data_IF_925664496760
#
_entry.id   IF_925664496760
#
_cell.length_a   1.000
_cell.length_b   1.000
_cell.length_c   1.000
_cell.angle_alpha   90.00
_cell.angle_beta   90.00
_cell.angle_gamma   90.00
#
_symmetry.space_group_name_H-M   'P 1'
#
loop_
_entity.id
_entity.type
_entity.pdbx_description
1 polymer ?
#
# COMPACT_ATOMS: atom_id res chain seq x y z
N UNK A 1 -7.60 -36.51 1.45
CA UNK A 1 -7.90 -35.36 0.85
C UNK A 1 -6.57 -34.93 0.16
N UNK A 2 -6.73 -34.41 -0.89
CA UNK A 2 -5.20 -33.92 -2.00
C UNK A 2 -5.10 -32.51 -0.98
N UNK A 3 -3.81 -33.27 -1.07
CA UNK A 3 -3.04 -31.80 -0.69
C UNK A 3 -2.97 -30.50 -1.48
N UNK A 4 -3.29 -29.55 -1.14
CA UNK A 4 -3.52 -28.58 -2.30
C UNK A 4 -1.77 -28.18 -2.41
N UNK A 5 -1.21 -28.13 -3.57
CA UNK A 5 -0.13 -27.90 -3.88
C UNK A 5 0.02 -26.36 -4.30
N UNK A 6 0.32 -24.95 -3.19
CA UNK A 6 0.41 -23.76 -3.48
C UNK A 6 1.78 -23.61 -4.04
N UNK A 7 1.25 -22.25 -4.64
CA UNK A 7 2.82 -21.71 -5.51
C UNK A 7 3.78 -21.50 -4.05
N UNK A 8 4.90 -21.27 -4.27
CA UNK A 8 5.77 -21.19 -3.13
C UNK A 8 5.92 -19.92 -2.23
N UNK A 9 5.74 -18.62 -3.52
CA UNK A 9 5.60 -17.71 -3.15
C UNK A 9 4.08 -17.25 -2.55
N UNK A 10 2.93 -18.08 -3.19
CA UNK A 10 1.83 -17.67 -1.87
C UNK A 10 2.07 -18.24 -0.79
N UNK A 11 2.77 -19.90 -0.70
CA UNK A 11 2.60 -20.41 0.97
C UNK A 11 4.02 -19.71 1.85
N UNK A 12 4.94 -19.07 0.83
CA UNK A 12 5.96 -18.47 2.08
C UNK A 12 5.37 -17.08 3.06
N UNK A 13 4.28 -16.58 1.55
CA UNK A 13 3.62 -14.80 2.61
C UNK A 13 2.41 -15.57 3.47
N UNK A 14 1.62 -16.70 2.85
CA UNK A 14 0.82 -16.57 4.00
C UNK A 14 1.36 -17.47 4.86
N UNK A 15 2.22 -18.64 5.23
CA UNK A 15 3.04 -19.03 6.55
C UNK A 15 3.93 -17.74 7.23
N UNK A 16 3.96 -16.56 6.62
CA UNK A 16 4.98 -15.39 7.30
C UNK A 16 3.48 -14.61 7.99
N UNK A 17 3.15 -14.24 7.45
CA UNK A 17 1.37 -13.66 7.94
C UNK A 17 0.76 -14.26 9.35
N UNK A 18 0.92 -15.58 8.72
CA UNK A 18 -0.56 -16.86 9.88
C UNK A 18 0.96 -16.48 11.27
N UNK A 19 2.27 -16.85 11.24
CA UNK A 19 3.10 -17.05 12.10
C UNK A 19 3.46 -15.73 13.24
N UNK A 20 2.65 -14.77 12.46
CA UNK A 20 2.66 -12.73 13.09
C UNK A 20 1.65 -13.08 14.03
N UNK A 21 0.21 -13.44 13.67
CA UNK A 21 -0.91 -13.40 14.20
C UNK A 21 -0.93 -14.80 14.72
N UNK A 22 -1.27 -14.57 16.57
CA UNK A 22 -1.12 -15.61 17.40
C UNK A 22 -2.76 -16.32 16.76
N UNK A 23 -2.49 -17.66 17.49
CA UNK A 23 -3.83 -18.72 16.96
C UNK A 23 -4.34 -18.63 15.85
N UNK A 24 -3.66 -17.74 14.58
CA UNK A 24 -4.08 -17.88 13.20
C UNK A 24 -4.17 -19.35 12.60
N UNK A 25 -5.15 -19.35 11.63
CA UNK A 25 -5.22 -20.87 10.79
C UNK A 25 -5.32 -20.36 9.25
N UNK A 26 -4.57 -21.09 8.96
CA UNK A 26 -3.78 -21.34 7.94
C UNK A 26 -4.66 -21.78 6.93
N UNK A 27 -5.74 -21.84 5.68
CA UNK A 27 -6.51 -22.32 5.28
C UNK A 27 -6.32 -22.13 3.39
N UNK A 28 -5.67 -23.50 3.34
CA UNK A 28 -5.27 -23.43 1.62
C UNK A 28 -6.61 -24.31 0.70
N UNK A 29 -7.20 -22.78 0.24
CA UNK A 29 -8.27 -23.11 -0.39
C UNK A 29 -8.08 -23.45 -2.28
N UNK A 30 -6.78 -23.10 -2.56
CA UNK A 30 -6.58 -23.61 -4.21
C UNK A 30 -5.10 -23.36 -4.19
N UNK A 31 -4.86 -23.65 -5.85
CA UNK A 31 -2.84 -23.47 -5.50
C UNK A 31 -2.67 -21.68 -5.88
N UNK A 32 -3.81 -21.05 -5.92
CA UNK A 32 -3.53 -19.64 -6.03
C UNK A 32 -4.35 -18.78 -5.13
N UNK A 33 -4.89 -19.21 -4.17
CA UNK A 33 -5.94 -18.95 -2.99
C UNK A 33 -5.83 -19.35 -1.86
N UNK A 34 -5.14 -18.65 -0.54
CA UNK A 34 -4.93 -19.07 0.42
C UNK A 34 -5.97 -18.12 0.88
N UNK A 35 -6.78 -18.85 2.88
CA UNK A 35 -7.12 -17.80 3.67
C UNK A 35 -6.55 -18.09 4.86
N UNK A 36 -6.02 -16.61 5.40
CA UNK A 36 -5.81 -16.84 6.75
C UNK A 36 -7.16 -16.29 7.87
N UNK A 37 -7.33 -17.22 8.68
CA UNK A 37 -8.45 -16.95 9.68
C UNK A 37 -8.30 -16.40 11.64
N UNK A 38 -8.42 -15.42 12.10
CA UNK A 38 -8.01 -15.22 12.82
C UNK A 38 -9.14 -15.03 13.97
N UNK A 39 -9.79 -15.51 14.38
CA UNK A 39 -10.96 -15.85 15.31
C UNK A 39 -12.44 -15.73 14.44
N UNK A 40 -13.00 -14.68 14.55
CA UNK A 40 -14.40 -14.28 13.72
C UNK A 40 -13.74 -13.38 12.03
N UNK A 41 -12.47 -13.19 12.16
CA UNK A 41 -11.90 -12.60 10.84
C UNK A 41 -10.81 -13.01 9.71
N UNK A 42 -10.77 -12.79 9.15
CA UNK A 42 -10.30 -13.38 7.69
C UNK A 42 -9.64 -12.71 6.93
N UNK A 43 -8.13 -13.22 6.56
CA UNK A 43 -7.31 -12.31 5.73
C UNK A 43 -7.08 -13.18 4.40
N UNK A 44 -7.71 -12.71 3.10
CA UNK A 44 -7.49 -13.56 2.00
C UNK A 44 -6.62 -13.09 0.88
N UNK A 45 -5.79 -14.43 0.53
CA UNK A 45 -4.29 -13.87 -0.44
C UNK A 45 -4.71 -14.39 -1.69
N UNK A 46 -4.73 -13.81 -2.70
CA UNK A 46 -5.17 -14.16 -4.28
C UNK A 46 -3.53 -13.99 -5.06
N UNK A 47 -3.39 -14.73 -5.32
CA UNK A 47 -1.72 -14.60 -6.33
C UNK A 47 -2.50 -14.82 -7.45
N UNK A 48 -1.82 -13.77 -8.23
CA UNK A 48 -2.45 -13.61 -9.72
C UNK A 48 -1.50 -13.09 -10.34
N UNK A 49 -0.71 -14.13 -12.38
CA UNK A 49 0.36 -13.94 -12.93
C UNK A 49 -0.27 -13.28 -13.94
N UNK A 50 0.37 -12.02 -14.32
CA UNK A 50 0.17 -11.53 -15.48
C UNK A 50 1.18 -12.72 -16.86
N UNK A 51 0.82 -12.07 -17.92
CA UNK A 51 1.39 -12.83 -19.50
C UNK A 51 2.66 -12.29 -19.22
N UNK A 52 3.09 -11.73 -18.70
CA UNK A 52 4.53 -11.32 -18.65
C UNK A 52 5.96 -12.10 -16.99
N UNK A 53 4.79 -12.83 -16.55
CA UNK A 53 5.31 -13.68 -15.86
C UNK A 53 5.56 -12.42 -14.29
N UNK A 54 4.92 -11.83 -14.17
CA UNK A 54 4.87 -10.91 -12.74
C UNK A 54 4.28 -11.56 -12.05
N UNK A 55 4.28 -11.44 -10.76
CA UNK A 55 3.47 -11.98 -9.41
C UNK A 55 3.06 -11.25 -8.85
N UNK A 56 1.63 -10.88 -8.50
CA UNK A 56 1.05 -10.00 -7.78
C UNK A 56 -0.14 -10.46 -6.54
N UNK A 57 0.36 -10.54 -5.51
CA UNK A 57 -0.57 -11.27 -4.38
C UNK A 57 -1.66 -9.94 -4.05
N UNK A 58 -2.90 -10.16 -4.17
CA UNK A 58 -3.68 -9.62 -3.52
C UNK A 58 -3.97 -9.88 -2.17
N UNK A 59 -4.21 -9.05 -1.12
CA UNK A 59 -4.23 -9.22 0.19
C UNK A 59 -5.90 -8.66 0.74
N UNK A 60 -6.93 -9.42 0.68
CA UNK A 60 -8.47 -8.22 1.19
C UNK A 60 -7.84 -9.00 2.99
N UNK A 61 -8.20 -7.76 3.06
CA UNK A 61 -8.01 -7.43 4.63
C UNK A 61 -8.97 -6.49 5.44
N UNK A 62 -9.87 -6.95 5.54
CA UNK A 62 -11.25 -5.93 5.89
C UNK A 62 -11.29 -5.37 7.37
N UNK A 63 -10.50 -5.92 8.00
CA UNK A 63 -10.44 -5.23 9.34
C UNK A 63 -8.85 -5.02 9.74
N UNK A 64 -8.13 -4.20 8.96
CA UNK A 64 -6.90 -3.94 8.77
C UNK A 64 -6.32 -4.75 9.57
N UNK A 65 -6.18 -5.84 10.04
CA UNK A 65 -5.41 -7.02 10.97
C UNK A 65 -3.71 -6.62 10.47
N UNK A 66 -3.27 -6.66 9.09
CA UNK A 66 -1.87 -6.22 8.68
C UNK A 66 -1.55 -5.17 9.18
N UNK A 67 -2.44 -3.90 9.65
CA UNK A 67 -1.42 -2.95 9.99
C UNK A 67 -1.84 -2.86 11.06
N UNK A 68 -2.71 -3.45 12.03
CA UNK A 68 -2.60 -3.42 13.89
C UNK A 68 -1.38 -4.86 14.13
N UNK A 69 -0.94 -5.31 13.55
CA UNK A 69 0.13 -6.28 13.73
C UNK A 69 1.43 -5.90 13.06
N UNK A 70 1.52 -4.62 12.91
CA UNK A 70 2.79 -3.61 12.01
C UNK A 70 3.41 -4.51 10.85
N UNK A 71 2.49 -5.34 10.08
CA UNK A 71 2.69 -6.58 9.26
C UNK A 71 3.37 -6.18 7.76
N UNK A 72 3.07 -4.46 7.43
CA UNK A 72 3.41 -4.07 6.28
C UNK A 72 4.85 -3.84 6.03
N UNK A 73 5.63 -3.73 7.12
CA UNK A 73 6.92 -3.86 6.75
C UNK A 73 7.80 -5.26 6.54
N UNK A 74 7.31 -5.78 7.34
CA UNK A 74 7.71 -7.86 6.97
C UNK A 74 7.11 -7.93 5.69
N UNK A 75 6.44 -7.73 5.18
CA UNK A 75 5.87 -7.84 3.95
C UNK A 75 5.93 -6.80 2.47
N UNK A 76 6.52 -5.83 2.92
CA UNK A 76 7.46 -5.09 2.19
C UNK A 76 8.52 -5.40 1.62
N UNK A 77 9.64 -5.98 2.92
CA UNK A 77 11.03 -6.82 2.40
C UNK A 77 10.91 -8.40 2.38
N UNK A 78 9.65 -8.77 2.16
CA UNK A 78 9.54 -10.26 2.38
C UNK A 78 10.63 -11.27 2.06
N UNK A 79 11.20 -10.75 1.05
CA UNK A 79 12.08 -11.76 0.56
C UNK A 79 13.86 -11.36 0.86
N UNK A 80 13.59 -10.76 2.01
CA UNK A 80 14.57 -10.46 3.31
C UNK A 80 14.83 -12.04 4.30
N UNK A 81 16.38 -12.45 4.15
CA UNK A 81 16.29 -14.15 4.75
C UNK A 81 16.12 -14.91 3.92
N UNK A 82 15.53 -14.94 2.57
CA UNK A 82 15.30 -15.93 1.36
C UNK A 82 16.95 -16.00 0.60
N UNK A 83 17.57 -15.14 0.97
CA UNK A 83 18.82 -14.89 -0.24
C UNK A 83 19.40 -16.10 -0.75
N UNK A 84 19.57 -17.26 0.63
CA UNK A 84 20.07 -19.00 0.56
C UNK A 84 19.45 -19.45 -0.51
N UNK A 85 17.90 -19.04 -1.09
CA UNK A 85 17.13 -19.90 -2.14
C UNK A 85 17.26 -19.13 -3.17
N UNK A 86 18.03 -18.68 -3.94
CA UNK A 86 18.08 -17.60 -5.72
C UNK A 86 16.70 -17.83 -5.49
N UNK A 87 16.00 -18.97 -6.04
CA UNK A 87 14.44 -18.70 -6.90
C UNK A 87 13.39 -18.78 -6.38
N UNK A 88 13.47 -18.83 -4.98
CA UNK A 88 12.33 -17.96 -4.10
C UNK A 88 12.61 -16.71 -3.62
N UNK A 89 14.07 -16.13 -3.76
CA UNK A 89 14.70 -14.83 -3.25
C UNK A 89 14.13 -13.81 -4.81
N UNK A 90 14.25 -14.73 -5.86
CA UNK A 90 13.84 -13.69 -6.97
C UNK A 90 12.52 -13.52 -7.33
N UNK A 91 11.76 -14.68 -6.45
CA UNK A 91 10.36 -14.51 -7.18
C UNK A 91 9.86 -13.51 -6.01
N UNK A 92 10.09 -13.75 -5.15
CA UNK A 92 9.78 -12.94 -3.78
C UNK A 92 10.01 -11.46 -4.56
N UNK A 93 11.53 -11.15 -4.85
CA UNK A 93 11.78 -9.82 -5.18
C UNK A 93 11.15 -8.85 -6.05
N UNK A 94 11.13 -10.07 -7.01
CA UNK A 94 9.54 -9.51 -8.55
C UNK A 94 7.88 -9.26 -8.18
N UNK A 95 7.61 -9.97 -7.06
CA UNK A 95 6.30 -9.98 -6.50
C UNK A 95 5.83 -8.44 -6.12
N UNK A 96 4.91 -7.81 -6.92
CA UNK A 96 4.08 -6.98 -5.90
C UNK A 96 2.47 -7.33 -4.96
N UNK A 97 2.69 -7.01 -3.83
CA UNK A 97 1.85 -7.34 -2.86
C UNK A 97 1.22 -5.93 -2.79
N UNK A 98 0.20 -6.42 -2.69
CA UNK A 98 -1.10 -5.49 -3.01
C UNK A 98 -2.43 -5.49 -1.65
N UNK A 99 -2.45 -4.69 -0.33
CA UNK A 99 -3.17 -4.77 0.04
C UNK A 99 -4.49 -3.57 0.21
N UNK A 100 -5.85 -4.32 0.31
CA UNK A 100 -7.29 -3.69 0.06
C UNK A 100 -7.07 -2.47 -1.20
N UNK A 101 -6.23 -3.30 -2.23
CA UNK A 101 -6.05 -2.38 -3.37
C UNK A 101 -5.26 -1.29 -3.65
N UNK A 102 -4.23 -1.15 -2.92
CA UNK A 102 -2.66 -0.10 -2.95
C UNK A 102 -1.92 -1.24 -2.79
N UNK A 103 -0.85 -1.06 -3.46
CA UNK A 103 0.58 -1.53 -2.91
C UNK A 103 1.23 -1.07 -1.69
N UNK A 104 1.99 -2.02 -1.12
CA UNK A 104 2.27 -1.45 0.24
C UNK A 104 3.35 -0.34 0.08
N UNK A 105 4.21 0.22 -1.05
CA UNK A 105 4.97 1.38 -0.93
C UNK A 105 3.36 2.33 -1.72
N UNK A 106 3.15 2.16 -2.26
CA UNK A 106 2.19 3.12 -1.98
C UNK A 106 1.17 3.89 -0.75
N UNK A 107 1.01 2.50 -0.19
CA UNK A 107 0.55 2.89 1.35
C UNK A 107 1.29 3.96 2.15
N UNK A 108 2.78 3.55 2.02
CA UNK A 108 3.83 4.03 2.89
C UNK A 108 3.67 5.61 2.19
N UNK A 109 4.12 5.64 1.17
CA UNK A 109 4.43 7.07 0.32
C UNK A 109 2.58 7.96 0.57
N UNK A 110 1.62 7.31 1.07
CA UNK A 110 0.38 8.00 1.27
C UNK A 110 0.63 8.22 2.99
N UNK A 111 1.32 7.65 3.04
CA UNK A 111 1.45 8.20 5.23
C UNK A 111 2.13 9.16 5.08
N UNK A 112 3.42 9.24 4.49
CA UNK A 112 4.13 10.17 4.23
C UNK A 112 3.99 11.91 3.55
N UNK A 113 2.61 11.46 2.89
CA UNK A 113 2.23 13.02 2.04
C UNK A 113 1.12 13.33 2.92
N UNK A 114 0.49 12.56 4.31
CA UNK A 114 0.05 13.30 5.20
C UNK A 114 0.75 14.02 6.41
N UNK A 115 2.01 13.19 6.82
CA UNK A 115 3.14 13.54 7.50
C UNK A 115 3.61 15.17 7.18
N UNK A 116 4.05 15.04 5.79
CA UNK A 116 5.00 15.91 4.96
C UNK A 116 3.84 17.32 5.13
N UNK A 117 2.44 17.14 4.91
CA UNK A 117 1.57 18.50 5.01
C UNK A 117 1.13 18.68 6.66
N UNK A 118 1.18 17.62 6.99
CA UNK A 118 0.75 18.01 9.13
C UNK A 118 2.66 18.84 9.57
N UNK A 119 3.43 18.76 8.80
CA UNK A 119 4.52 19.23 9.15
C UNK A 119 4.90 20.73 8.66
N UNK A 120 4.46 20.81 7.33
CA UNK A 120 4.09 21.80 6.82
C UNK A 120 3.56 22.77 7.39
N UNK A 121 1.90 22.84 7.78
CA UNK A 121 1.27 23.47 8.77
C UNK A 121 0.53 22.31 8.94
N UNK A 122 0.20 22.80 10.83
CA UNK A 122 -1.36 22.52 11.65
C UNK A 122 -2.59 22.56 10.79
N UNK A 123 -2.60 23.70 9.56
CA UNK A 123 -3.95 24.00 9.44
C UNK A 123 -4.11 22.80 7.87
N UNK A 124 -3.47 21.84 7.56
CA UNK A 124 -3.72 21.32 6.86
C UNK A 124 -4.70 19.79 7.37
N UNK A 125 -5.95 19.42 6.94
CA UNK A 125 -6.45 17.84 7.90
C UNK A 125 -6.73 17.46 7.04
N UNK A 126 -6.23 16.10 6.85
CA UNK A 126 -6.91 14.69 6.17
C UNK A 126 -8.45 14.51 6.42
N UNK A 127 -9.45 14.42 5.04
CA UNK A 127 -10.17 14.49 5.55
C UNK A 127 -10.90 13.28 5.22
N UNK A 128 -10.54 12.34 3.73
CA UNK A 128 -11.32 11.05 3.69
C UNK A 128 -10.21 10.56 2.59
N UNK A 129 -10.26 9.46 1.97
CA UNK A 129 -9.83 8.98 0.45
C UNK A 129 -11.18 8.36 -0.56
N UNK A 130 -11.09 9.07 -1.52
CA UNK A 130 -11.91 8.96 -2.38
C UNK A 130 -12.38 7.90 -3.27
N UNK A 131 -10.88 7.47 -3.78
CA UNK A 131 -10.98 6.34 -4.69
C UNK A 131 -9.08 5.68 -4.32
N UNK A 132 -9.18 4.72 -4.72
CA UNK A 132 -8.10 3.90 -4.36
C UNK A 132 -7.38 3.14 -5.42
N UNK A 133 -5.97 2.78 -6.15
CA UNK A 133 -5.58 2.02 -7.21
C UNK A 133 -4.04 1.53 -6.71
N UNK A 134 -3.36 0.55 -7.30
CA UNK A 134 -2.13 -0.04 -6.71
C UNK A 134 -1.47 1.03 -6.68
N UNK A 135 -0.86 1.78 -8.05
CA UNK A 135 -0.12 2.87 -7.89
C UNK A 135 -0.01 4.48 -7.19
N UNK A 136 -1.91 4.72 -6.53
CA UNK A 136 -2.02 5.80 -6.51
C UNK A 136 -3.94 5.74 -5.82
N UNK A 137 -3.26 7.03 -5.40
CA UNK A 137 -5.03 7.34 -4.82
C UNK A 137 -5.26 8.34 -4.81
N UNK A 138 -6.89 8.66 -4.68
CA UNK A 138 -7.41 10.38 -4.53
C UNK A 138 -7.92 10.45 -3.22
N UNK A 139 -7.25 11.85 -2.52
CA UNK A 139 -7.46 12.00 -1.10
C UNK A 139 -8.41 14.01 -1.44
N UNK A 140 -9.05 14.03 -0.19
CA UNK A 140 -9.74 15.28 0.27
C UNK A 140 -9.15 15.74 1.48
N UNK A 141 -8.51 16.66 0.87
CA UNK A 141 -7.74 17.69 1.89
C UNK A 141 -8.86 18.83 2.14
N UNK A 142 -8.15 19.49 3.58
CA UNK A 142 -8.40 20.82 4.03
C UNK A 142 -7.73 21.70 4.62
N UNK A 143 -7.55 22.77 4.25
CA UNK A 143 -6.70 23.85 4.45
C UNK A 143 -7.66 25.34 5.27
N UNK A 144 -7.31 25.71 6.57
CA UNK A 144 -8.26 26.10 6.99
C UNK A 144 -10.02 25.88 6.66
N UNK A 145 -10.51 26.94 5.74
CA UNK A 145 -11.96 25.98 5.36
C UNK A 145 -12.18 25.47 4.33
N UNK A 146 -11.35 25.88 3.58
CA UNK A 146 -11.08 25.64 1.95
C UNK A 146 -10.63 23.62 1.81
N UNK A 147 -11.48 23.37 0.91
CA UNK A 147 -11.83 21.85 0.73
C UNK A 147 -10.82 21.73 -0.64
N UNK A 148 -9.88 20.77 -0.87
CA UNK A 148 -9.23 20.41 -2.13
C UNK A 148 -9.22 19.03 -2.28
N UNK A 149 -9.08 18.68 -3.56
CA UNK A 149 -8.13 16.81 -3.75
C UNK A 149 -6.82 17.09 -4.29
N UNK A 150 -6.62 15.64 -3.98
CA UNK A 150 -5.00 15.58 -4.22
C UNK A 150 -4.87 13.92 -4.67
N UNK A 151 -4.59 14.37 -6.22
CA UNK A 151 -4.01 12.55 -6.66
C UNK A 151 -3.12 12.55 -6.89
N UNK A 152 -2.53 11.05 -5.62
CA UNK A 152 -1.04 11.04 -5.16
C UNK A 152 -0.72 9.74 -6.51
N UNK A 153 0.62 9.72 -7.45
CA UNK A 153 0.80 8.42 -8.31
C UNK A 153 2.21 8.18 -7.87
N UNK A 154 1.96 7.28 -7.70
CA UNK A 154 3.67 6.45 -7.41
C UNK A 154 3.78 5.59 -8.59
N UNK A 155 4.52 6.38 -9.61
CA UNK A 155 4.93 5.69 -10.16
C UNK A 155 6.83 5.14 -10.33
N UNK A 156 6.96 4.28 -10.84
CA UNK A 156 8.30 3.71 -10.67
C UNK A 156 9.72 4.98 -10.43
N UNK A 157 9.75 5.48 -11.53
CA UNK A 157 10.63 6.43 -11.61
C UNK A 157 10.19 7.45 -10.42
N UNK A 158 9.04 8.53 -9.95
CA UNK A 158 9.01 9.21 -9.67
C UNK A 158 7.57 8.91 -8.55
N UNK A 159 7.22 10.19 -7.75
CA UNK A 159 5.91 10.62 -6.84
C UNK A 159 5.23 11.30 -7.17
N UNK A 160 4.25 11.32 -8.27
CA UNK A 160 3.49 12.57 -8.80
C UNK A 160 2.63 12.51 -8.28
N UNK A 161 1.59 14.16 -7.90
CA UNK A 161 1.15 14.61 -7.04
C UNK A 161 0.37 16.28 -7.37
N UNK A 162 -0.97 15.42 -7.63
CA UNK A 162 -1.66 16.47 -8.71
C UNK A 162 -2.21 17.21 -8.13
N UNK A 163 -2.96 18.70 -7.77
CA UNK A 163 -4.35 19.23 -6.70
C UNK A 163 -5.12 19.70 -7.38
N UNK A 164 -6.35 19.84 -6.87
CA UNK A 164 -7.53 20.10 -7.46
C UNK A 164 -8.05 21.04 -6.56
N UNK A 165 -7.87 22.63 -7.11
CA UNK A 165 -8.16 23.73 -6.43
C UNK A 165 -9.18 24.34 -6.95
N UNK A 166 -10.40 23.49 -7.51
CA UNK A 166 -11.31 24.31 -8.38
C UNK A 166 -11.87 25.36 -7.30
N UNK A 167 -13.05 24.65 -6.61
CA UNK A 167 -13.80 25.09 -5.38
C UNK A 167 -13.27 25.77 -4.38
N UNK A 168 -12.00 26.28 -4.80
CA UNK A 168 -11.36 27.31 -3.49
C UNK A 168 -11.18 28.89 -4.12
N UNK A 169 -11.99 29.60 -3.62
CA UNK A 169 -11.86 30.68 -4.59
C UNK A 169 -11.21 31.67 -4.06
N UNK A 170 -10.34 31.85 -3.32
CA UNK A 170 -9.03 32.63 -2.64
C UNK A 170 -8.18 32.27 -3.60
N UNK A 171 -7.63 32.96 -4.26
CA UNK A 171 -6.48 33.01 -4.94
C UNK A 171 -4.84 32.86 -4.17
N UNK A 172 -4.91 33.63 -3.34
CA UNK A 172 -3.89 33.21 -2.29
C UNK A 172 -3.77 31.88 -1.34
N UNK A 173 -4.96 31.77 -1.12
CA UNK A 173 -4.88 30.20 -0.59
C UNK A 173 -4.97 29.43 -1.48
N UNK A 174 -5.18 29.30 -2.80
CA UNK A 174 -4.92 28.48 -3.89
C UNK A 174 -3.40 27.80 -4.29
N UNK A 175 -2.19 29.50 -4.43
CA UNK A 175 -1.36 29.49 -4.89
C UNK A 175 -0.33 29.18 -3.62
N UNK A 176 -0.55 28.78 -2.41
CA UNK A 176 -0.18 28.11 -1.14
C UNK A 176 0.03 27.03 -1.01
N UNK A 177 -1.45 26.52 -1.58
CA UNK A 177 -1.85 25.44 -1.79
C UNK A 177 -0.67 24.11 -2.63
N UNK A 178 -0.92 24.89 -3.67
CA UNK A 178 -0.33 24.68 -5.11
C UNK A 178 1.63 24.57 -4.77
N UNK A 179 1.67 25.60 -4.04
CA UNK A 179 3.31 25.87 -3.58
C UNK A 179 3.75 24.70 -2.65
N UNK A 180 2.63 24.35 -1.87
CA UNK A 180 3.28 23.31 -0.90
C UNK A 180 3.06 21.76 -1.18
N UNK A 181 2.10 21.72 -1.96
CA UNK A 181 2.00 20.29 -2.84
C UNK A 181 3.13 20.10 -3.92
N UNK A 182 4.19 21.35 -4.27
CA UNK A 182 5.45 21.10 -4.88
C UNK A 182 6.58 20.71 -3.69
N UNK A 183 6.16 21.26 -2.85
CA UNK A 183 7.52 20.86 -1.92
C UNK A 183 6.92 19.16 -1.28
N UNK A 184 5.87 18.92 -0.68
CA UNK A 184 5.76 17.75 -0.60
C UNK A 184 6.07 16.51 -1.55
N UNK A 185 5.64 16.88 -2.84
CA UNK A 185 6.40 16.19 -3.55
C UNK A 185 7.71 16.00 -4.11
N UNK A 186 8.13 17.07 -4.24
CA UNK A 186 10.04 17.23 -3.77
C UNK A 186 10.29 16.31 -2.44
N UNK A 187 9.84 15.80 -1.59
CA UNK A 187 10.07 15.72 -0.31
C UNK A 187 9.97 13.97 -0.36
N UNK A 188 9.06 14.07 -1.09
CA UNK A 188 8.45 12.59 -1.07
C UNK A 188 9.29 11.37 -2.43
N UNK A 189 9.75 12.14 -3.40
CA UNK A 189 10.55 12.09 -4.16
C UNK A 189 12.32 11.61 -3.93
N UNK A 190 12.75 12.65 -2.87
CA UNK A 190 13.62 12.39 -2.29
C UNK A 190 13.52 11.10 -1.11
N UNK A 191 12.17 11.20 -0.54
CA UNK A 191 12.84 10.14 0.35
C UNK A 191 12.32 8.36 0.00
N UNK A 192 11.86 8.73 -1.24
CA UNK A 192 11.69 7.09 -1.77
C UNK A 192 12.02 6.75 -3.48
N UNK A 193 12.47 7.92 -4.01
CA UNK A 193 13.16 7.54 -5.57
C UNK A 193 14.08 7.51 -5.43
N UNK A 194 15.05 8.82 -4.69
CA UNK A 194 16.77 9.20 -4.47
C UNK A 194 16.79 8.49 -2.95
#
# INVERSE_FOLDING_TARGET
>A
MSEIKQHAVLTYISEKIKSAIADAKLDKQSETIAVIKDGNDQIQLEQLADASGNITIQITDRKEILYSEDLLEPLQNIEEGTESQKELYGALSSTTIVVNGLSIETDFVFQAVKDCFDTLSSSYQFVKTLSKRVNGLTISFQFGDHKFQLVVVNDPDQIIITCDVDEVKDAKVKKTIESDVAKVQQALNKMFKE
#
